data_IF_932890810405
#
_entry.id   IF_932890810405
#
_cell.length_a   1.000
_cell.length_b   1.000
_cell.length_c   1.000
_cell.angle_alpha   90.00
_cell.angle_beta   90.00
_cell.angle_gamma   90.00
#
_symmetry.space_group_name_H-M   'P 1'
#
loop_
_entity.id
_entity.type
_entity.pdbx_description
1 polymer ?
#
# COMPACT_ATOMS: atom_id res chain seq x y z
N UNK A 1 -29.46 -0.43 -10.49
CA UNK A 1 -30.70 -1.99 -9.70
C UNK A 1 -30.08 -1.34 -7.68
N UNK A 2 -30.85 -0.95 -7.14
CA UNK A 2 -30.62 -0.97 -5.82
C UNK A 2 -31.15 -2.63 -5.19
N UNK A 3 -29.77 -2.77 -3.85
CA UNK A 3 -29.83 -4.14 -3.48
C UNK A 3 -31.08 -3.95 -2.37
N UNK A 4 -31.90 -4.70 -2.96
CA UNK A 4 -33.20 -5.25 -2.14
C UNK A 4 -32.38 -5.59 -0.35
N UNK A 5 -32.59 -4.90 0.67
CA UNK A 5 -32.05 -5.48 1.97
C UNK A 5 -32.84 -6.54 2.44
N UNK A 6 -32.59 -7.59 2.54
CA UNK A 6 -33.35 -9.21 2.68
C UNK A 6 -32.95 -9.62 4.40
N UNK A 7 -32.05 -8.63 5.31
CA UNK A 7 -31.85 -9.14 6.49
C UNK A 7 -33.52 -9.41 6.73
N UNK A 8 -34.31 -8.38 7.16
CA UNK A 8 -35.52 -8.45 8.22
C UNK A 8 -35.98 -10.17 7.78
N UNK A 9 -35.95 -10.17 6.01
CA UNK A 9 -37.11 -11.98 5.85
C UNK A 9 -35.81 -12.69 6.46
N UNK A 10 -34.47 -12.77 6.42
CA UNK A 10 -34.13 -13.86 6.57
C UNK A 10 -34.03 -14.01 8.54
N UNK A 11 -34.17 -13.07 9.14
CA UNK A 11 -34.16 -13.28 10.46
C UNK A 11 -35.77 -13.44 10.67
N UNK A 12 -36.82 -13.14 10.12
CA UNK A 12 -37.78 -13.67 10.76
C UNK A 12 -38.29 -15.34 10.04
N UNK A 13 -36.94 -15.78 9.29
CA UNK A 13 -37.28 -17.12 8.80
C UNK A 13 -35.92 -18.04 9.84
N UNK A 14 -35.05 -17.57 10.54
CA UNK A 14 -34.11 -17.80 11.52
C UNK A 14 -35.26 -18.11 12.78
N UNK A 15 -36.10 -17.02 13.07
CA UNK A 15 -37.12 -17.10 14.21
C UNK A 15 -38.02 -17.84 14.47
N UNK A 16 -38.94 -18.15 13.40
CA UNK A 16 -39.90 -19.48 12.85
C UNK A 16 -38.71 -20.46 13.02
N UNK A 17 -37.68 -20.71 12.57
CA UNK A 17 -36.96 -22.10 13.05
C UNK A 17 -36.51 -22.46 14.17
N UNK A 18 -37.41 -21.99 15.22
CA UNK A 18 -36.75 -21.91 17.01
C UNK A 18 -36.85 -23.75 17.28
N UNK A 19 -36.53 -24.19 16.03
CA UNK A 19 -36.33 -25.55 16.58
C UNK A 19 -35.00 -26.53 15.68
N UNK A 20 -33.65 -26.09 16.74
CA UNK A 20 -32.84 -27.59 16.32
C UNK A 20 -31.59 -26.79 15.63
N UNK A 21 -31.04 -25.76 15.23
CA UNK A 21 -30.60 -24.80 14.27
C UNK A 21 -29.55 -23.30 15.27
N UNK A 22 -30.06 -23.40 17.20
CA UNK A 22 -29.14 -22.29 17.31
C UNK A 22 -28.24 -22.52 17.95
N UNK A 23 -27.64 -23.49 18.06
CA UNK A 23 -26.33 -24.09 18.94
C UNK A 23 -25.15 -25.02 18.24
N UNK A 24 -24.26 -24.82 17.61
CA UNK A 24 -22.98 -25.30 17.68
C UNK A 24 -21.70 -24.30 16.72
N UNK A 25 -22.30 -22.94 16.38
CA UNK A 25 -21.00 -22.02 16.12
C UNK A 25 -20.95 -21.54 17.15
N UNK A 26 -20.37 -21.93 18.56
CA UNK A 26 -19.76 -21.10 19.29
C UNK A 26 -17.83 -20.77 18.89
N UNK A 27 -17.83 -19.61 18.35
CA UNK A 27 -17.15 -18.40 17.72
C UNK A 27 -16.33 -18.52 19.25
N UNK A 28 -15.45 -19.58 18.99
CA UNK A 28 -14.27 -19.25 20.20
C UNK A 28 -13.53 -17.96 19.79
N UNK A 29 -13.47 -17.75 21.12
CA UNK A 29 -13.01 -15.91 21.27
C UNK A 29 -12.07 -15.97 21.49
N UNK A 30 -11.17 -15.56 20.58
CA UNK A 30 -9.79 -15.12 19.79
C UNK A 30 -8.94 -16.44 19.35
N UNK A 31 -9.21 -16.76 18.54
CA UNK A 31 -8.42 -17.73 17.20
C UNK A 31 -6.70 -16.42 17.15
N UNK A 32 -5.89 -17.31 17.53
CA UNK A 32 -4.53 -16.76 17.24
C UNK A 32 -4.22 -16.44 15.86
N UNK A 33 -5.37 -16.84 14.73
CA UNK A 33 -5.03 -16.41 13.69
C UNK A 33 -5.87 -14.82 13.54
N UNK A 34 -6.12 -14.29 14.28
CA UNK A 34 -6.96 -12.59 14.68
C UNK A 34 -5.79 -11.55 15.01
N UNK A 35 -4.84 -12.50 15.70
CA UNK A 35 -4.12 -11.48 16.52
C UNK A 35 -2.92 -11.12 15.44
N UNK A 36 -2.63 -12.30 14.64
CA UNK A 36 -1.50 -12.20 12.99
C UNK A 36 -2.19 -11.63 12.18
N UNK A 37 -3.50 -11.22 11.92
CA UNK A 37 -4.35 -10.42 10.38
C UNK A 37 -4.37 -9.10 11.65
N UNK A 38 -4.72 -8.99 12.73
CA UNK A 38 -4.43 -7.70 13.38
C UNK A 38 -2.81 -6.86 13.25
N UNK A 39 -1.93 -7.29 13.73
CA UNK A 39 -0.55 -7.35 14.00
C UNK A 39 -0.24 -6.96 12.13
N UNK A 40 -0.62 -7.49 11.09
CA UNK A 40 0.01 -7.40 9.92
C UNK A 40 -0.77 -6.12 9.18
N UNK A 41 -2.30 -5.56 9.81
CA UNK A 41 -3.02 -4.84 9.63
C UNK A 41 -2.54 -3.49 10.17
N UNK A 42 -2.26 -3.38 11.08
CA UNK A 42 -1.71 -2.11 12.34
C UNK A 42 -0.22 -2.07 11.93
N UNK A 43 0.94 -2.36 10.98
CA UNK A 43 2.24 -2.50 10.34
C UNK A 43 1.67 -1.79 8.68
N UNK A 44 0.93 -2.40 7.92
CA UNK A 44 0.16 -2.00 6.89
C UNK A 44 -0.23 -0.08 6.79
N UNK A 45 -1.02 -0.04 8.14
CA UNK A 45 -1.64 1.25 8.46
C UNK A 45 -0.55 1.75 9.08
N UNK A 46 0.43 1.56 9.57
CA UNK A 46 1.76 2.56 9.93
C UNK A 46 2.17 3.03 8.39
N UNK A 47 2.93 2.21 7.66
CA UNK A 47 3.04 2.13 6.38
C UNK A 47 2.43 3.43 5.67
N UNK A 48 1.42 2.99 5.85
CA UNK A 48 0.04 4.01 5.12
C UNK A 48 0.09 5.30 6.04
N UNK A 49 0.15 5.20 6.98
CA UNK A 49 0.52 6.53 8.12
C UNK A 49 1.83 7.35 7.17
N UNK A 50 2.79 7.09 7.16
CA UNK A 50 4.06 7.33 6.67
C UNK A 50 4.11 7.87 4.61
N UNK A 51 2.87 7.10 4.18
CA UNK A 51 2.99 7.56 2.96
C UNK A 51 1.65 8.75 2.44
N UNK A 52 0.77 8.95 3.75
CA UNK A 52 0.44 10.36 4.15
C UNK A 52 0.95 11.11 4.21
N UNK A 53 2.05 11.04 5.28
CA UNK A 53 2.56 12.07 5.68
C UNK A 53 4.01 12.99 4.67
N UNK A 54 3.95 11.82 3.82
CA UNK A 54 4.97 12.19 2.51
C UNK A 54 3.94 12.59 1.67
N UNK A 55 3.14 12.50 1.11
CA UNK A 55 2.07 13.33 0.65
C UNK A 55 1.88 14.47 1.28
N UNK A 56 1.58 14.84 2.27
CA UNK A 56 1.31 16.31 3.33
C UNK A 56 2.15 16.92 3.25
N UNK A 57 4.08 16.59 3.45
CA UNK A 57 4.67 16.84 3.18
C UNK A 57 5.25 17.34 1.33
N UNK A 58 5.21 16.65 0.76
CA UNK A 58 5.13 17.29 -0.69
C UNK A 58 4.19 18.49 -1.01
N UNK A 59 2.64 18.38 -0.72
CA UNK A 59 2.24 19.63 -0.73
C UNK A 59 2.52 20.57 0.26
N UNK A 60 3.14 20.80 1.49
CA UNK A 60 3.95 21.35 1.68
C UNK A 60 4.67 22.28 0.79
N UNK A 61 5.84 21.37 0.92
CA UNK A 61 6.82 21.71 -0.25
C UNK A 61 6.59 22.65 -1.62
N UNK A 62 5.28 22.00 -1.97
CA UNK A 62 4.90 22.70 -3.23
C UNK A 62 3.94 24.60 -2.86
N UNK A 63 4.16 24.71 -1.94
CA UNK A 63 2.90 25.40 -1.23
C UNK A 63 4.21 26.32 -0.59
N UNK A 64 4.91 26.29 0.02
CA UNK A 64 6.66 27.06 0.68
C UNK A 64 7.10 27.56 -0.64
N UNK A 65 7.64 26.81 -1.79
CA UNK A 65 7.58 27.16 -2.72
C UNK A 65 7.19 28.27 -3.69
N UNK A 66 6.03 27.79 -3.82
CA UNK A 66 4.79 29.07 -4.23
C UNK A 66 4.80 30.31 -3.41
N UNK A 67 5.38 30.69 -2.27
CA UNK A 67 5.19 31.42 -1.47
C UNK A 67 6.11 32.80 -2.19
N UNK A 68 5.78 33.77 -2.30
CA UNK A 68 6.59 34.99 -3.19
C UNK A 68 7.26 35.05 -2.70
N UNK A 69 7.62 35.58 -1.10
CA UNK A 69 8.34 35.39 -0.04
C UNK A 69 9.39 34.73 0.34
N UNK A 70 9.26 33.45 -0.37
CA UNK A 70 10.26 32.28 -0.24
C UNK A 70 11.72 32.72 -0.45
N UNK A 71 12.01 33.21 -1.57
CA UNK A 71 13.27 33.91 -1.02
C UNK A 71 14.12 34.99 -0.80
N UNK A 72 13.09 35.75 0.23
CA UNK A 72 13.59 36.99 0.83
C UNK A 72 13.52 36.31 2.23
N UNK A 73 13.06 35.08 2.06
CA UNK A 73 12.59 34.58 4.12
C UNK A 73 13.02 33.35 4.04
N UNK A 74 14.71 33.14 4.60
CA UNK A 74 15.36 32.06 5.06
C UNK A 74 14.41 31.34 5.90
N UNK A 75 13.21 31.13 6.88
CA UNK A 75 12.71 30.64 7.49
C UNK A 75 12.21 29.80 6.71
N UNK A 76 11.51 30.52 5.48
CA UNK A 76 10.37 29.41 4.41
C UNK A 76 11.45 28.14 4.04
N UNK A 77 12.95 28.82 3.49
CA UNK A 77 13.47 27.85 3.03
C UNK A 77 14.29 26.80 3.74
N UNK A 78 14.51 27.16 5.43
CA UNK A 78 14.68 25.96 5.98
C UNK A 78 13.49 25.40 6.49
N UNK A 79 12.47 25.22 6.40
CA UNK A 79 11.16 25.20 6.35
C UNK A 79 10.96 23.44 4.92
N UNK A 80 11.50 24.45 3.81
CA UNK A 80 10.87 23.65 2.46
C UNK A 80 12.72 22.36 3.12
N UNK A 81 13.65 22.75 3.15
CA UNK A 81 14.95 21.80 3.45
C UNK A 81 14.21 20.91 4.45
N UNK A 82 13.73 20.95 5.46
CA UNK A 82 13.63 20.46 6.81
C UNK A 82 12.38 19.36 6.04
N UNK A 83 11.66 19.63 5.10
CA UNK A 83 10.18 18.79 4.29
C UNK A 83 10.80 18.02 3.71
N UNK A 84 11.73 18.46 2.95
CA UNK A 84 12.20 17.85 1.69
C UNK A 84 12.94 16.05 2.34
N UNK A 85 14.05 16.89 3.49
CA UNK A 85 14.85 15.49 4.07
C UNK A 85 14.52 14.38 4.67
N UNK A 86 12.80 15.21 5.79
CA UNK A 86 11.47 14.27 6.01
C UNK A 86 10.88 13.42 5.33
N UNK A 87 10.69 14.35 3.90
CA UNK A 87 10.26 13.15 3.02
C UNK A 87 11.28 12.11 2.59
N UNK A 88 12.08 12.47 2.28
CA UNK A 88 13.24 10.93 1.97
C UNK A 88 13.44 9.95 3.19
N UNK A 89 14.00 10.73 4.33
CA UNK A 89 13.58 10.15 5.41
C UNK A 89 12.39 8.82 5.82
N UNK A 90 11.11 9.27 5.64
CA UNK A 90 9.97 8.54 5.08
C UNK A 90 10.03 7.87 4.35
N UNK A 91 10.45 8.20 3.24
CA UNK A 91 10.38 7.21 1.83
C UNK A 91 11.46 6.19 2.22
N UNK A 92 12.56 6.45 2.66
CA UNK A 92 13.33 5.01 3.10
C UNK A 92 13.13 4.20 4.28
N UNK A 93 11.95 4.86 5.54
CA UNK A 93 11.43 3.78 5.99
C UNK A 93 9.92 3.10 5.40
N UNK A 94 9.33 3.77 4.87
CA UNK A 94 8.56 2.71 4.29
C UNK A 94 9.11 2.02 2.97
N UNK A 95 10.13 2.71 2.25
CA UNK A 95 10.97 1.39 1.92
C UNK A 95 11.63 0.14 2.30
N UNK A 96 12.30 0.31 3.63
CA UNK A 96 12.86 -0.60 4.53
C UNK A 96 11.33 -1.64 5.58
N UNK A 97 9.87 -1.05 5.47
CA UNK A 97 8.77 -1.61 6.17
C UNK A 97 8.39 -2.34 5.14
N UNK A 98 8.28 -2.03 3.48
CA UNK A 98 7.89 -2.28 2.45
C UNK A 98 8.97 -3.91 2.44
N UNK A 99 9.94 -3.78 2.60
CA UNK A 99 11.54 -5.11 2.43
C UNK A 99 10.88 -6.24 3.24
N UNK A 100 10.49 -5.56 4.57
CA UNK A 100 10.44 -6.63 5.59
C UNK A 100 8.95 -7.03 5.66
N UNK A 101 8.01 -6.62 5.27
CA UNK A 101 7.07 -7.07 4.98
C UNK A 101 6.96 -8.07 3.59
N UNK A 102 7.40 -7.70 2.83
CA UNK A 102 7.86 -8.98 1.14
C UNK A 102 8.47 -10.07 1.89
N UNK A 103 9.35 -9.87 2.66
CA UNK A 103 10.35 -11.20 2.78
C UNK A 103 9.07 -11.94 4.09
N UNK A 104 8.57 -11.65 4.46
CA UNK A 104 7.32 -12.64 5.56
C UNK A 104 6.30 -13.03 4.44
N UNK A 105 5.86 -12.34 3.67
CA UNK A 105 5.38 -12.63 2.65
C UNK A 105 5.80 -13.93 1.55
N UNK A 106 6.22 -13.62 1.32
CA UNK A 106 7.46 -14.94 0.58
C UNK A 106 7.35 -16.02 1.47
N UNK A 107 8.10 -16.03 2.59
CA UNK A 107 8.34 -17.03 3.37
C UNK A 107 6.76 -17.79 3.71
N UNK A 108 5.85 -17.01 3.73
CA UNK A 108 4.38 -17.44 4.10
C UNK A 108 3.63 -18.59 3.18
N UNK A 109 4.20 -18.24 1.42
CA UNK A 109 3.79 -19.21 0.65
C UNK A 109 4.37 -20.08 0.56
N UNK A 110 5.70 -20.64 0.75
CA UNK A 110 6.08 -21.82 1.05
C UNK A 110 5.88 -23.11 1.54
N UNK A 111 4.72 -22.68 2.92
CA UNK A 111 4.65 -23.95 3.89
C UNK A 111 3.08 -24.15 3.78
N UNK A 112 2.63 -23.04 3.16
CA UNK A 112 0.61 -23.46 2.96
C UNK A 112 0.03 -24.32 2.17
N UNK A 113 0.34 -25.60 2.83
CA UNK A 113 -0.74 -26.87 2.57
C UNK A 113 -2.06 -26.33 3.45
N UNK A 114 -3.12 -27.12 2.05
CA UNK A 114 -5.05 -26.28 2.41
C UNK A 114 -5.19 -26.43 3.99
N UNK A 115 -5.17 -25.52 4.47
CA UNK A 115 -6.22 -24.78 5.53
C UNK A 115 -5.40 -23.30 6.41
N UNK A 116 -6.44 -22.26 6.08
CA UNK A 116 -6.09 -21.22 7.05
C UNK A 116 -4.83 -20.21 7.39
N UNK A 117 -3.94 -20.80 6.89
CA UNK A 117 -2.42 -19.93 6.29
C UNK A 117 -2.67 -19.43 4.67
N UNK A 118 -3.58 -20.16 3.90
CA UNK A 118 -3.98 -19.33 2.32
C UNK A 118 -4.11 -17.98 2.66
N UNK A 119 -5.87 -17.98 3.18
CA UNK A 119 -6.43 -16.86 3.00
C UNK A 119 -5.32 -15.27 3.95
N UNK A 120 -4.57 -15.92 5.25
CA UNK A 120 -4.07 -14.76 5.54
C UNK A 120 -2.88 -14.64 4.76
N UNK A 121 -2.15 -14.91 4.48
CA UNK A 121 -1.53 -14.88 2.91
C UNK A 121 -2.07 -14.41 2.10
N UNK A 122 -2.89 -14.42 1.28
CA UNK A 122 -3.27 -13.74 0.39
C UNK A 122 -4.02 -12.47 0.37
N UNK A 123 -4.59 -12.31 2.28
CA UNK A 123 -4.96 -11.13 2.68
C UNK A 123 -3.36 -10.29 2.31
N UNK A 124 -2.31 -10.73 2.97
CA UNK A 124 -0.89 -10.03 3.32
C UNK A 124 -0.69 -9.15 1.97
N UNK A 125 -0.61 -10.41 0.86
CA UNK A 125 0.28 -10.60 -0.46
C UNK A 125 -0.98 -9.20 -1.22
N UNK A 126 -2.26 -8.81 -1.03
CA UNK A 126 -2.72 -8.05 -1.44
C UNK A 126 -2.98 -6.69 -0.56
N UNK A 127 -2.25 -6.54 0.30
CA UNK A 127 -2.32 -5.44 1.26
C UNK A 127 -0.24 -5.07 0.66
N UNK A 128 0.49 -5.93 0.73
CA UNK A 128 1.65 -5.52 0.16
C UNK A 128 1.22 -4.73 -1.47
N UNK A 129 0.74 -5.44 -2.28
CA UNK A 129 0.65 -5.14 -3.48
C UNK A 129 -0.11 -3.25 -3.81
N UNK A 130 -1.13 -3.32 -2.53
CA UNK A 130 -1.94 -2.21 -2.08
C UNK A 130 -1.24 -1.03 -1.78
N UNK A 131 0.02 -1.15 -0.80
CA UNK A 131 0.97 -0.46 -0.34
C UNK A 131 1.83 0.00 -1.11
N UNK A 132 2.65 -0.66 -1.99
CA UNK A 132 3.91 -0.56 -2.50
C UNK A 132 2.90 0.07 -3.86
N UNK A 133 2.04 -0.14 -3.89
CA UNK A 133 1.83 1.40 -5.56
C UNK A 133 1.54 2.66 -4.84
N UNK A 134 0.51 2.41 -3.57
CA UNK A 134 0.55 3.55 -3.21
C UNK A 134 1.75 4.43 -2.50
N UNK A 135 2.95 3.41 -2.59
CA UNK A 135 3.98 4.10 -1.58
C UNK A 135 5.02 4.87 -3.45
N UNK A 136 4.44 3.72 -4.38
CA UNK A 136 5.14 4.20 -5.70
C UNK A 136 4.28 6.11 -5.76
N UNK A 137 2.68 6.14 -5.78
CA UNK A 137 2.33 7.10 -6.59
C UNK A 137 3.06 8.37 -5.83
N UNK A 138 2.90 8.00 -4.70
CA UNK A 138 3.58 9.29 -3.53
C UNK A 138 4.98 9.72 -4.28
N UNK A 139 5.52 8.98 -4.35
CA UNK A 139 7.01 8.91 -4.61
C UNK A 139 7.28 9.26 -5.95
N UNK A 140 6.42 9.35 -6.80
CA UNK A 140 6.07 10.31 -8.38
C UNK A 140 5.39 11.85 -7.77
N UNK A 141 5.12 11.49 -7.01
CA UNK A 141 3.76 13.00 -7.18
C UNK A 141 5.09 13.81 -5.66
N UNK A 142 6.04 13.67 -5.44
CA UNK A 142 7.57 13.82 -4.52
C UNK A 142 8.02 14.93 -5.41
N UNK A 143 8.17 13.54 -6.56
CA UNK A 143 9.51 13.55 -7.75
C UNK A 143 8.44 14.69 -8.72
N UNK A 144 7.76 14.79 -8.88
CA UNK A 144 6.98 16.07 -9.74
C UNK A 144 7.15 17.13 -9.29
N UNK A 145 7.11 17.47 -7.66
CA UNK A 145 6.87 18.56 -7.06
C UNK A 145 8.71 19.01 -7.24
N UNK A 146 9.40 18.15 -6.77
CA UNK A 146 10.81 18.34 -7.09
C UNK A 146 11.08 19.25 -8.32
N UNK A 147 10.57 18.25 -9.51
CA UNK A 147 10.80 18.96 -10.90
C UNK A 147 10.48 20.14 -11.08
N UNK A 148 9.08 20.33 -10.63
CA UNK A 148 8.70 21.86 -11.11
C UNK A 148 9.61 22.57 -9.95
N UNK A 149 10.07 22.31 -9.00
CA UNK A 149 11.22 23.35 -8.33
C UNK A 149 12.57 23.61 -9.04
N UNK A 150 13.19 22.69 -9.37
CA UNK A 150 14.14 22.79 -10.04
C UNK A 150 13.82 23.16 -11.83
N UNK A 151 12.68 23.40 -12.18
CA UNK A 151 12.33 23.82 -13.94
C UNK A 151 12.41 25.65 -13.29
N UNK A 152 11.71 26.09 -12.45
CA UNK A 152 11.86 26.92 -12.07
C UNK A 152 13.45 27.70 -11.92
N UNK A 153 14.02 27.14 -10.89
CA UNK A 153 15.12 27.64 -10.39
C UNK A 153 15.95 27.71 -11.81
N UNK A 154 16.31 26.80 -12.62
CA UNK A 154 16.59 26.90 -14.23
C UNK A 154 16.11 28.16 -14.89
N UNK A 155 14.80 28.04 -14.96
CA UNK A 155 14.08 29.30 -15.46
C UNK A 155 14.98 30.66 -15.10
N UNK A 156 14.63 30.84 -13.40
CA UNK A 156 15.18 32.02 -12.85
C UNK A 156 16.86 32.07 -12.95
N UNK A 157 17.53 31.42 -12.93
CA UNK A 157 18.80 31.36 -13.45
C UNK A 157 19.55 31.59 -14.45
N UNK A 158 18.48 31.08 -15.43
CA UNK A 158 18.42 31.89 -17.06
C UNK A 158 18.52 32.89 -17.48
N UNK A 159 17.23 34.02 -16.40
CA UNK A 159 17.07 34.96 -17.10
C UNK A 159 17.75 35.84 -15.94
N UNK A 160 18.59 35.81 -14.93
CA UNK A 160 19.83 36.08 -14.19
C UNK A 160 20.65 36.28 -15.09
N UNK A 161 20.95 35.13 -15.76
CA UNK A 161 21.96 35.23 -16.89
C UNK A 161 22.04 36.32 -17.62
N UNK A 162 20.83 36.16 -18.43
CA UNK A 162 20.47 37.45 -19.46
C UNK A 162 20.59 38.18 -18.94
N UNK A 163 19.71 38.65 -17.94
CA UNK A 163 19.99 40.31 -17.63
C UNK A 163 21.58 40.71 -17.10
N UNK A 164 22.63 39.76 -16.50
CA UNK A 164 23.71 40.75 -15.99
C UNK A 164 24.68 40.38 -17.68
N UNK A 165 23.96 40.54 -18.77
CA UNK A 165 24.50 41.37 -19.92
C UNK A 165 25.78 40.47 -20.53
N UNK A 166 25.69 38.87 -19.99
CA UNK A 166 26.88 38.25 -20.42
C UNK A 166 26.75 38.48 -22.02
N UNK A 167 27.22 38.19 -22.88
CA UNK A 167 27.56 37.82 -24.93
C UNK A 167 26.97 36.75 -24.79
N UNK A 168 26.60 35.75 -24.12
CA UNK A 168 26.79 34.35 -24.03
C UNK A 168 25.68 33.56 -24.76
N UNK A 169 26.27 33.10 -25.71
CA UNK A 169 24.84 32.46 -26.38
C UNK A 169 24.16 31.32 -25.70
N UNK A 170 22.79 31.54 -25.86
CA UNK A 170 21.83 30.20 -24.81
C UNK A 170 22.59 28.95 -24.90
N UNK A 171 23.41 28.40 -26.41
CA UNK A 171 23.91 27.30 -26.22
C UNK A 171 25.38 27.19 -25.28
N UNK A 172 26.02 28.30 -25.25
CA UNK A 172 27.06 27.90 -24.32
C UNK A 172 26.15 28.50 -22.63
N UNK A 173 25.56 29.35 -22.64
CA UNK A 173 25.01 29.16 -21.24
C UNK A 173 24.44 27.99 -20.85
N UNK A 174 23.81 26.80 -21.81
CA UNK A 174 23.33 25.78 -21.22
C UNK A 174 24.84 24.66 -21.17
N UNK A 175 25.87 25.19 -21.62
CA UNK A 175 26.96 24.29 -21.59
C UNK A 175 27.73 24.48 -19.78
N UNK A 176 27.51 25.66 -19.82
CA UNK A 176 27.96 26.48 -18.66
C UNK A 176 27.18 26.11 -17.04
N UNK A 177 26.04 25.86 -17.51
CA UNK A 177 25.14 25.41 -16.62
C UNK A 177 25.43 23.83 -16.50
N UNK A 178 25.39 23.18 -17.21
CA UNK A 178 25.75 21.87 -17.35
C UNK A 178 27.29 21.00 -16.78
N UNK A 179 28.14 21.92 -17.37
CA UNK A 179 29.66 21.82 -17.05
C UNK A 179 29.79 22.24 -15.18
N UNK A 180 28.87 22.51 -14.80
CA UNK A 180 29.02 22.93 -13.10
C UNK A 180 30.38 23.48 -13.06
N UNK A 181 30.75 24.82 -13.86
CA UNK A 181 32.25 25.24 -13.48
C UNK A 181 31.67 26.92 -13.28
N UNK A 182 32.01 27.25 -12.34
CA UNK A 182 31.46 28.76 -11.62
C UNK A 182 32.30 29.75 -12.14
N UNK A 183 33.81 29.02 -12.57
CA UNK A 183 35.02 29.80 -12.97
C UNK A 183 35.00 30.55 -14.06
N UNK A 184 34.33 29.73 -15.01
CA UNK A 184 34.01 29.84 -16.77
C UNK A 184 32.73 31.77 -16.46
N UNK A 185 32.26 31.66 -15.52
CA UNK A 185 31.33 32.94 -15.20
C UNK A 185 31.99 33.64 -14.83
N UNK A 186 32.81 33.67 -13.95
CA UNK A 186 33.80 34.74 -12.88
C UNK A 186 34.21 35.43 -13.56
N UNK A 187 35.19 34.60 -14.93
CA UNK A 187 36.40 35.33 -15.75
C UNK A 187 35.79 35.98 -17.07
N UNK A 188 34.78 35.24 -17.34
CA UNK A 188 33.90 36.58 -18.54
C UNK A 188 33.09 38.15 -18.17
N UNK A 189 32.92 37.52 -16.97
CA UNK A 189 32.17 38.88 -15.95
C UNK A 189 33.29 40.26 -16.04
N UNK A 190 33.22 40.97 -16.81
CA UNK A 190 34.90 42.33 -16.61
C UNK A 190 34.22 42.79 -15.06
N UNK A 191 34.69 42.16 -14.28
CA UNK A 191 34.48 42.70 -13.10
C UNK A 191 34.78 44.04 -12.30
N UNK A 192 34.90 45.00 -13.13
CA UNK A 192 35.23 46.36 -13.04
C UNK A 192 34.24 47.02 -12.11
N UNK A 193 32.47 46.84 -11.82
CA UNK A 193 31.65 47.60 -11.35
C UNK A 193 31.23 46.99 -9.71
N UNK A 194 30.97 47.78 -8.88
CA UNK A 194 30.24 46.90 -7.77
C UNK A 194 28.91 46.42 -8.12
N UNK A 195 27.72 46.68 -9.19
CA UNK A 195 26.75 46.14 -9.74
C UNK A 195 26.83 44.69 -10.00
N UNK A 196 27.99 44.12 -10.93
CA UNK A 196 28.39 43.14 -11.71
C UNK A 196 28.58 42.25 -10.42
N UNK A 197 29.14 42.81 -9.28
CA UNK A 197 29.79 41.46 -8.29
C UNK A 197 28.40 41.24 -7.28
N UNK A 198 27.63 42.10 -7.30
CA UNK A 198 26.55 41.90 -6.65
C UNK A 198 25.29 40.81 -7.70
N UNK A 199 25.19 40.62 -9.05
CA UNK A 199 24.80 39.85 -9.70
C UNK A 199 24.98 38.43 -9.70
N UNK A 200 26.36 38.58 -10.09
CA UNK A 200 27.27 37.45 -9.71
C UNK A 200 27.12 36.67 -8.48
N UNK A 201 26.55 37.15 -7.41
CA UNK A 201 26.63 36.42 -5.86
C UNK A 201 25.23 36.13 -6.35
N UNK A 202 24.45 36.75 -6.75
CA UNK A 202 22.61 36.58 -7.02
C UNK A 202 22.83 35.06 -7.85
N UNK A 203 23.33 34.86 -8.89
CA UNK A 203 23.59 33.49 -9.83
C UNK A 203 24.33 32.34 -9.05
N UNK A 204 25.39 32.78 -7.92
CA UNK A 204 26.09 31.89 -7.04
C UNK A 204 24.39 31.14 -6.02
N UNK A 205 24.31 32.01 -5.55
CA UNK A 205 22.97 31.74 -4.51
C UNK A 205 22.11 30.61 -5.33
N UNK A 206 21.63 31.39 -6.49
CA UNK A 206 20.93 30.43 -7.20
C UNK A 206 21.28 29.02 -7.32
N UNK A 207 22.68 29.11 -7.83
CA UNK A 207 23.39 27.68 -8.60
C UNK A 207 23.39 26.78 -6.72
N UNK A 208 23.51 27.26 -5.82
CA UNK A 208 23.37 26.64 -4.85
C UNK A 208 21.92 26.05 -4.42
N UNK A 209 21.11 26.78 -4.34
CA UNK A 209 19.60 26.25 -4.45
C UNK A 209 19.37 25.35 -5.75
N UNK A 210 19.96 25.60 -6.80
CA UNK A 210 19.51 24.20 -8.36
C UNK A 210 20.12 23.13 -7.20
N UNK A 211 21.56 23.13 -7.02
CA UNK A 211 22.28 22.13 -6.36
C UNK A 211 21.61 21.47 -5.41
N UNK A 212 20.89 21.89 -4.73
CA UNK A 212 20.53 21.13 -3.11
C UNK A 212 18.70 20.68 -3.85
N UNK A 213 18.40 21.51 -4.95
CA UNK A 213 17.14 20.32 -5.33
C UNK A 213 17.68 19.29 -6.62
N UNK A 214 18.53 19.53 -6.93
CA UNK A 214 19.08 18.01 -7.53
C UNK A 214 19.70 16.79 -6.65
N UNK A 215 20.08 17.20 -5.75
CA UNK A 215 21.07 16.34 -4.45
C UNK A 215 19.70 15.18 -4.05
N UNK A 216 18.51 16.12 -3.80
CA UNK A 216 16.97 15.64 -3.40
C UNK A 216 16.52 15.12 -4.23
N UNK A 217 16.36 15.26 -5.48
CA UNK A 217 16.49 14.80 -7.09
C UNK A 217 17.20 13.28 -7.20
N UNK A 218 18.46 13.25 -6.58
CA UNK A 218 19.14 12.38 -6.56
C UNK A 218 18.77 11.25 -5.60
N UNK A 219 18.14 11.59 -4.38
CA UNK A 219 18.06 10.99 -3.70
C UNK A 219 16.56 10.42 -3.38
N UNK A 220 15.60 10.63 -4.06
CA UNK A 220 14.47 10.26 -4.92
C UNK A 220 14.78 9.40 -6.14
N UNK A 221 15.46 9.64 -6.56
CA UNK A 221 15.85 8.67 -7.72
C UNK A 221 16.42 7.19 -7.09
N UNK A 222 17.34 7.20 -6.10
CA UNK A 222 17.50 5.46 -5.53
C UNK A 222 16.48 5.10 -4.64
N UNK A 223 15.51 6.02 -4.09
CA UNK A 223 14.33 5.48 -3.99
C UNK A 223 13.69 4.24 -4.88
N UNK A 224 13.30 5.46 -6.02
CA UNK A 224 12.63 5.13 -7.32
C UNK A 224 13.34 3.11 -7.85
N UNK A 225 14.59 3.59 -7.69
CA UNK A 225 15.56 2.11 -8.09
C UNK A 225 15.54 1.00 -6.68
N UNK A 226 15.46 1.38 -5.44
CA UNK A 226 14.84 0.37 -4.43
C UNK A 226 13.81 0.21 -4.70
N UNK A 227 12.47 0.65 -4.70
CA UNK A 227 11.34 0.56 -5.57
C UNK A 227 11.18 -0.35 -6.42
N UNK A 228 12.01 -0.22 -7.67
CA UNK A 228 11.92 -0.99 -8.67
C UNK A 228 12.51 -2.59 -8.86
N UNK A 229 13.22 -2.56 -7.58
CA UNK A 229 13.93 -3.87 -7.03
C UNK A 229 13.04 -4.92 -6.33
N UNK A 230 11.71 -3.79 -5.95
CA UNK A 230 10.55 -5.32 -4.91
C UNK A 230 9.91 -5.08 -6.33
N UNK A 231 9.56 -4.38 -7.23
CA UNK A 231 8.37 -4.90 -8.51
C UNK A 231 9.39 -6.06 -8.95
N UNK A 232 10.48 -6.15 -9.37
CA UNK A 232 11.01 -6.91 -10.35
C UNK A 232 11.09 -8.07 -9.72
N UNK A 233 11.02 -8.87 -8.12
CA UNK A 233 11.23 -9.85 -7.77
C UNK A 233 9.56 -10.31 -7.48
N UNK A 234 8.59 -9.70 -7.81
CA UNK A 234 7.22 -9.60 -7.59
C UNK A 234 6.12 -9.97 -8.73
N UNK A 235 6.80 -9.55 -10.09
CA UNK A 235 6.54 -9.66 -11.52
C UNK A 235 5.58 -11.09 -12.09
N UNK A 236 6.12 -12.43 -11.01
CA UNK A 236 5.76 -13.66 -11.65
C UNK A 236 3.98 -14.19 -11.02
N UNK A 237 3.50 -13.03 -10.55
CA UNK A 237 3.13 -14.09 -9.59
C UNK A 237 1.40 -12.98 -9.16
N UNK A 238 1.35 -11.05 -9.70
CA UNK A 238 0.62 -10.72 -8.86
C UNK A 238 -0.89 -10.57 -9.78
N UNK A 239 -0.97 -11.17 -11.11
CA UNK A 239 -2.40 -11.04 -11.62
C UNK A 239 -3.12 -12.39 -11.81
N UNK A 240 -3.41 -12.29 -9.87
CA UNK A 240 -4.11 -13.51 -9.09
C UNK A 240 -5.15 -13.08 -8.31
N UNK A 241 -5.78 -11.43 -8.43
CA UNK A 241 -7.00 -11.03 -7.73
C UNK A 241 -8.58 -11.83 -8.45
N UNK A 242 -8.05 -11.96 -9.57
CA UNK A 242 -9.04 -12.79 -10.31
C UNK A 242 -8.63 -13.90 -9.42
N UNK A 243 -7.54 -14.70 -10.03
CA UNK A 243 -7.64 -16.15 -9.28
C UNK A 243 -7.52 -16.63 -8.08
N UNK A 244 -7.61 -15.60 -6.85
CA UNK A 244 -7.74 -15.48 -5.63
C UNK A 244 -9.53 -15.64 -5.43
N UNK A 245 -10.06 -14.56 -6.08
CA UNK A 245 -11.44 -14.61 -6.55
C UNK A 245 -12.02 -16.05 -6.84
N UNK A 246 -11.38 -16.47 -7.96
CA UNK A 246 -11.73 -17.88 -8.14
C UNK A 246 -12.05 -19.22 -7.14
N UNK A 247 -10.56 -19.37 -6.47
CA UNK A 247 -10.53 -20.24 -5.60
C UNK A 247 -11.41 -19.97 -4.28
N UNK A 248 -11.71 -18.79 -4.22
CA UNK A 248 -12.64 -18.10 -2.67
C UNK A 248 -13.63 -19.22 -3.48
N UNK A 249 -14.37 -18.80 -4.73
CA UNK A 249 -16.04 -19.55 -5.46
C UNK A 249 -15.43 -21.04 -4.89
N UNK A 250 -14.34 -21.38 -5.69
CA UNK A 250 -14.58 -23.22 -5.27
C UNK A 250 -14.10 -23.62 -3.78
N UNK A 251 -13.83 -23.16 -3.26
CA UNK A 251 -14.07 -23.68 -1.56
C UNK A 251 -15.36 -23.20 -1.20
N UNK A 252 -15.99 -22.21 -1.65
CA UNK A 252 -17.67 -22.01 -1.19
C UNK A 252 -18.16 -23.30 -1.79
N UNK A 253 -18.04 -23.44 -3.34
CA UNK A 253 -18.80 -24.55 -3.60
C UNK A 253 -18.64 -26.13 -2.98
N UNK A 254 -17.12 -25.84 -2.94
CA UNK A 254 -16.42 -27.50 -2.16
C UNK A 254 -17.75 -27.70 -0.75
N UNK A 255 -17.56 -26.51 -0.18
CA UNK A 255 -18.50 -26.12 1.22
C UNK A 255 -19.45 -26.52 1.55
N UNK A 256 -20.39 -26.51 0.34
CA UNK A 256 -21.92 -26.73 -0.41
C UNK A 256 -21.95 -28.20 -0.56
N UNK A 257 -21.18 -28.60 -1.32
CA UNK A 257 -21.15 -29.98 -1.52
C UNK A 257 -21.18 -31.15 0.05
N UNK A 258 -20.80 -30.54 0.57
CA UNK A 258 -19.73 -31.14 1.52
C UNK A 258 -20.87 -31.10 2.35
N UNK A 259 -21.73 -29.61 2.84
CA UNK A 259 -23.28 -29.65 3.55
C UNK A 259 -24.21 -29.98 3.28
N UNK A 260 -23.95 -30.54 1.38
CA UNK A 260 -25.54 -31.10 1.26
C UNK A 260 -24.96 -32.69 1.20
N UNK A 261 -23.85 -33.30 1.33
CA UNK A 261 -23.57 -34.54 1.58
C UNK A 261 -23.71 -34.84 2.76
N UNK A 262 -23.67 -34.56 3.49
CA UNK A 262 -23.53 -34.56 5.15
C UNK A 262 -25.34 -33.90 5.70
N UNK A 263 -26.48 -33.47 4.78
CA UNK A 263 -27.35 -33.77 5.04
C UNK A 263 -28.05 -35.08 4.30
N UNK A 264 -27.77 -35.44 3.09
CA UNK A 264 -28.16 -36.72 2.93
C UNK A 264 -27.95 -38.18 3.60
N UNK A 265 -26.51 -38.18 4.17
CA UNK A 265 -26.20 -38.90 4.80
C UNK A 265 -26.67 -39.19 6.23
N UNK A 266 -26.97 -37.82 6.86
CA UNK A 266 -27.77 -37.65 8.04
C UNK A 266 -29.33 -38.18 8.20
N UNK A 267 -29.67 -37.83 6.50
CA UNK A 267 -31.21 -37.96 6.68
C UNK A 267 -31.27 -40.09 6.49
N UNK A 268 -30.33 -40.31 5.62
CA UNK A 268 -29.99 -41.21 5.67
C UNK A 268 -29.88 -42.48 6.97
N UNK A 269 -29.34 -41.78 8.32
CA UNK A 269 -28.77 -42.40 9.38
C UNK A 269 -30.12 -42.45 10.46
N UNK A 270 -30.82 -41.38 10.15
CA UNK A 270 -32.29 -41.10 10.62
C UNK A 270 -33.25 -42.31 10.02
N UNK A 271 -33.01 -42.51 9.09
CA UNK A 271 -34.46 -43.54 8.16
C UNK A 271 -33.71 -45.11 8.86
N UNK A 272 -32.21 -45.64 9.12
CA UNK A 272 -31.62 -46.71 9.65
C UNK A 272 -32.06 -46.41 11.45
N UNK A 273 -32.05 -45.33 11.96
CA UNK A 273 -32.53 -45.53 13.71
C UNK A 273 -33.53 -45.78 13.36
N UNK A 274 -34.96 -45.45 13.10
CA UNK A 274 -36.11 -45.31 13.31
C UNK A 274 -36.30 -47.03 12.69
N UNK A 275 -36.31 -47.41 11.73
CA UNK A 275 -35.70 -49.12 11.23
C UNK A 275 -35.65 -49.83 12.48
N UNK A 276 -34.36 -49.93 12.95
CA UNK A 276 -33.82 -50.68 14.02
C UNK A 276 -34.49 -50.77 14.96
N UNK A 277 -35.24 -49.52 15.73
CA UNK A 277 -36.44 -49.03 17.09
C UNK A 277 -37.16 -49.53 16.20
N UNK A 278 -38.47 -49.48 15.05
CA UNK A 278 -39.27 -50.79 14.78
C UNK A 278 -39.41 -51.89 15.31
N UNK A 279 -38.13 -52.56 14.73
CA UNK A 279 -37.45 -53.77 14.85
C UNK A 279 -37.65 -54.35 16.12
N UNK A 280 -37.14 -53.74 17.06
CA UNK A 280 -37.24 -53.31 18.41
C UNK A 280 -38.49 -54.08 19.39
N UNK A 281 -38.68 -52.75 18.93
CA UNK A 281 -40.44 -52.56 19.58
C UNK A 281 -41.20 -53.92 18.85
N UNK A 282 -41.36 -54.38 17.26
CA UNK A 282 -42.06 -55.50 17.09
C UNK A 282 -41.34 -56.57 17.76
N UNK A 283 -40.03 -56.90 18.19
CA UNK A 283 -39.33 -57.69 18.53
C UNK A 283 -40.45 -57.95 20.60
N UNK A 284 -40.32 -56.89 21.26
CA UNK A 284 -40.38 -56.80 22.44
C UNK A 284 -42.18 -57.07 22.27
N UNK A 285 -42.97 -56.76 21.63
CA UNK A 285 -44.46 -57.26 21.76
C UNK A 285 -44.57 -58.42 21.51
N UNK A 286 -44.07 -58.91 20.74
CA UNK A 286 -43.84 -61.04 20.57
C UNK A 286 -43.87 -61.27 21.82
N UNK A 287 -42.66 -60.96 22.55
CA UNK A 287 -42.31 -61.71 23.87
C UNK A 287 -43.68 -61.23 24.55
N UNK A 288 -44.28 -60.11 25.01
CA UNK A 288 -44.80 -60.28 25.89
C UNK A 288 -46.64 -60.83 25.28
N UNK A 289 -46.81 -61.15 24.47
CA UNK A 289 -47.97 -61.78 23.66
C UNK A 289 -47.70 -62.96 24.00
N UNK A 290 -46.60 -63.86 23.87
CA UNK A 290 -46.11 -65.60 24.70
C UNK A 290 -46.22 -65.13 25.99
N UNK A 291 -45.54 -64.58 26.79
CA UNK A 291 -46.07 -64.28 28.49
C UNK A 291 -47.07 -64.24 28.78
N UNK A 292 -48.59 -63.18 27.62
CA UNK A 292 -49.59 -63.62 28.15
C UNK A 292 -50.29 -64.71 27.75
N UNK A 293 -50.07 -65.45 26.75
CA UNK A 293 -50.75 -66.73 26.36
C UNK A 293 -50.25 -67.81 26.64
N UNK A 294 -49.29 -68.12 27.84
CA UNK A 294 -48.71 -68.88 28.54
C UNK A 294 -48.85 -68.48 29.86
#
# INVERSE_FOLDING_TARGET
>A
MAVRDRLAELQHVSAGAAGVYADTVQLDPHDASDDKIHTMFQEVERMRGWIRDLDDNTQLVRRLYSDPTYHTNRQLQEQLDRAVTQSNALGLKVCGALRQFETRVAGGGAGGGAGGGGTLWRIARLQYAATRRLYGDALDQHRRALDAVRDHQLLLLHQQIKLTNLAISDEECQSLLDSNNISLFVDNVRAETAAARLELRAVEARREELARVEAALREVRELFQQLAALVAAQQDQIDSVEYYALQATEHVECGGQQLLKGTVTRTKARKKKMSLLLCLAIGFLIVLLVLLLT
#
